data_IF_951067704231
#
_entry.id   IF_951067704231
#
_cell.length_a   1.000
_cell.length_b   1.000
_cell.length_c   1.000
_cell.angle_alpha   90.00
_cell.angle_beta   90.00
_cell.angle_gamma   90.00
#
_symmetry.space_group_name_H-M   'P 1'
#
loop_
_entity.id
_entity.type
_entity.pdbx_description
1 polymer ?
#
# COMPACT_ATOMS: atom_id res chain seq x y z
N UNK A 1 -0.73 9.51 36.80
CA UNK A 1 -1.86 8.64 36.53
C UNK A 1 -3.18 9.23 37.06
N UNK A 2 -4.30 8.91 36.68
CA UNK A 2 -5.34 9.36 37.18
C UNK A 2 -5.83 8.29 38.13
N UNK A 3 -6.21 8.18 39.17
CA UNK A 3 -6.26 7.21 40.34
C UNK A 3 -7.47 8.28 41.52
N UNK A 4 -8.87 7.63 42.44
CA UNK A 4 -9.43 8.39 43.37
C UNK A 4 -8.80 8.51 44.27
N UNK A 5 -8.62 9.74 44.80
CA UNK A 5 -7.91 10.53 45.86
C UNK A 5 -8.61 10.01 47.17
N UNK A 6 -9.53 9.70 47.55
CA UNK A 6 -10.12 9.51 48.54
C UNK A 6 -10.73 8.06 48.58
N UNK A 7 -10.71 6.82 49.13
CA UNK A 7 -11.94 6.17 49.25
C UNK A 7 -13.29 6.18 50.07
N UNK A 8 -13.40 7.12 49.66
CA UNK A 8 -15.02 7.46 50.00
C UNK A 8 -15.56 7.70 48.81
N UNK A 9 -16.85 7.16 48.74
CA UNK A 9 -17.65 7.49 47.27
C UNK A 9 -18.57 8.75 47.64
N UNK A 10 -18.26 9.42 46.60
CA UNK A 10 -18.82 10.70 46.19
C UNK A 10 -19.41 10.81 44.86
N UNK A 11 -20.54 11.11 45.21
CA UNK A 11 -21.51 10.76 43.90
C UNK A 11 -20.92 11.82 42.78
N UNK A 12 -20.19 12.92 43.12
CA UNK A 12 -19.91 13.50 42.04
C UNK A 12 -17.93 13.53 41.71
N UNK A 13 -17.92 11.99 42.08
CA UNK A 13 -15.92 12.10 41.93
C UNK A 13 -16.07 10.52 41.61
N UNK A 14 -15.45 10.28 40.11
CA UNK A 14 -15.68 8.80 39.89
C UNK A 14 -13.94 8.80 39.42
N UNK A 15 -13.36 7.77 40.45
CA UNK A 15 -12.28 7.28 39.37
C UNK A 15 -11.03 8.30 39.60
N UNK A 16 -10.78 9.56 40.27
CA UNK A 16 -10.54 10.30 40.05
C UNK A 16 -10.70 11.56 39.26
N UNK A 17 -11.70 11.62 38.73
CA UNK A 17 -12.44 12.69 38.37
C UNK A 17 -13.61 13.12 38.75
N UNK A 18 -13.84 14.75 38.96
CA UNK A 18 -14.69 15.22 39.48
C UNK A 18 -15.77 15.91 38.31
N UNK A 19 -17.15 15.28 38.78
CA UNK A 19 -17.88 16.23 37.68
C UNK A 19 -18.83 17.58 37.81
N UNK A 20 -19.59 17.67 37.02
CA UNK A 20 -20.31 19.05 37.49
C UNK A 20 -21.63 18.46 37.50
N UNK A 21 -22.49 19.55 37.72
CA UNK A 21 -23.89 19.10 37.94
C UNK A 21 -24.65 18.62 36.46
N UNK A 22 -24.46 18.79 35.44
CA UNK A 22 -24.54 18.49 34.23
C UNK A 22 -23.85 17.15 33.64
N UNK A 23 -22.76 17.07 34.14
CA UNK A 23 -22.18 15.09 34.55
C UNK A 23 -20.83 15.06 33.64
N UNK A 24 -20.99 16.39 33.01
CA UNK A 24 -19.05 16.48 32.53
C UNK A 24 -17.99 16.72 33.18
N UNK A 25 -16.79 16.55 32.76
CA UNK A 25 -15.57 16.29 33.51
C UNK A 25 -14.96 17.82 33.90
N UNK A 26 -15.01 17.82 35.42
CA UNK A 26 -14.71 19.41 35.64
C UNK A 26 -13.24 19.64 36.04
N UNK A 27 -12.81 18.46 36.78
CA UNK A 27 -11.53 18.20 37.28
C UNK A 27 -11.08 16.46 37.33
N UNK A 28 -9.70 16.66 36.90
CA UNK A 28 -9.06 15.35 37.06
C UNK A 28 -7.95 15.43 38.32
N UNK A 29 -8.12 14.04 39.14
CA UNK A 29 -6.99 14.05 40.16
C UNK A 29 -5.37 13.18 39.59
N UNK A 30 -4.61 13.98 38.93
CA UNK A 30 -3.52 12.87 38.76
C UNK A 30 -2.34 12.89 40.07
N UNK A 31 -2.12 11.32 40.14
CA UNK A 31 -1.40 10.90 41.14
C UNK A 31 0.81 11.88 40.60
N UNK A 32 1.02 12.62 42.24
CA UNK A 32 2.44 12.72 41.99
C UNK A 32 3.80 12.13 41.77
N UNK A 33 3.03 10.50 41.56
CA UNK A 33 4.07 9.62 41.35
C UNK A 33 3.77 8.56 40.72
N UNK A 34 4.02 7.63 40.08
CA UNK A 34 3.11 5.99 39.79
C UNK A 34 3.07 5.46 40.56
N UNK A 35 1.87 4.65 40.88
CA UNK A 35 1.64 3.90 41.89
C UNK A 35 2.49 2.73 42.39
N UNK A 36 3.41 2.26 41.20
CA UNK A 36 4.16 0.89 40.61
C UNK A 36 5.57 1.57 41.38
N UNK A 37 5.82 3.13 41.57
CA UNK A 37 7.42 3.18 41.53
C UNK A 37 7.85 2.90 42.60
N UNK A 38 9.21 2.92 42.71
CA UNK A 38 9.67 2.45 43.52
C UNK A 38 9.97 3.08 44.95
N UNK A 39 9.01 4.03 45.26
CA UNK A 39 8.79 4.57 46.55
C UNK A 39 8.55 3.39 47.66
N UNK A 40 8.82 4.29 48.74
CA UNK A 40 8.29 3.12 49.85
C UNK A 40 6.62 3.69 50.40
N UNK A 41 5.69 2.51 49.88
CA UNK A 41 4.37 2.65 50.15
C UNK A 41 3.80 3.25 48.89
N UNK A 42 2.24 2.76 49.02
CA UNK A 42 1.02 3.19 48.39
C UNK A 42 1.14 4.81 48.88
N UNK A 43 1.34 5.22 47.46
CA UNK A 43 1.22 7.29 47.86
C UNK A 43 -0.29 7.21 46.78
N UNK A 44 -1.04 7.97 47.65
CA UNK A 44 -2.02 8.27 46.02
C UNK A 44 -2.25 10.02 46.32
N UNK A 45 -0.96 10.09 46.59
CA UNK A 45 -0.69 11.89 46.85
C UNK A 45 -0.79 12.44 45.26
N UNK A 46 -1.63 13.36 44.74
CA UNK A 46 -1.56 14.34 43.81
C UNK A 46 -2.03 15.12 43.94
N UNK A 47 -2.94 15.99 42.48
CA UNK A 47 -3.42 17.15 42.61
C UNK A 47 -4.94 17.24 41.65
N UNK A 48 -5.40 18.11 42.02
CA UNK A 48 -6.87 18.65 40.99
C UNK A 48 -5.75 19.55 39.94
N UNK A 49 -6.48 19.07 38.31
CA UNK A 49 -6.16 20.03 37.58
C UNK A 49 -7.70 19.92 36.83
N UNK A 50 -7.75 21.31 36.43
CA UNK A 50 -8.98 21.67 35.68
C UNK A 50 -9.59 21.04 34.24
N UNK A 51 -10.15 20.75 33.62
CA UNK A 51 -10.66 19.94 32.88
C UNK A 51 -9.75 20.33 31.45
N UNK A 52 -9.95 21.75 31.11
CA UNK A 52 -9.69 22.71 30.51
C UNK A 52 -7.85 22.21 29.78
N UNK A 53 -7.19 22.00 31.32
CA UNK A 53 -5.41 21.72 31.22
C UNK A 53 -5.18 20.07 30.96
N UNK A 54 -6.44 19.46 30.84
CA UNK A 54 -5.99 17.88 30.68
C UNK A 54 -6.70 17.63 29.52
N UNK A 55 -5.80 17.06 28.49
CA UNK A 55 -6.23 16.28 27.27
C UNK A 55 -6.24 14.99 27.44
N UNK A 56 -7.66 14.38 27.86
CA UNK A 56 -8.28 12.81 27.84
C UNK A 56 -8.66 12.12 26.80
N UNK A 57 -7.77 11.11 26.19
CA UNK A 57 -8.16 10.68 24.77
C UNK A 57 -8.15 9.30 25.44
N UNK A 58 -9.76 8.71 24.41
CA UNK A 58 -9.94 7.34 25.17
C UNK A 58 -11.33 7.29 24.00
N UNK A 59 -11.30 6.05 23.57
CA UNK A 59 -12.13 5.12 23.13
C UNK A 59 -13.18 5.34 24.17
N UNK A 60 -14.49 6.19 24.04
CA UNK A 60 -15.88 5.76 24.18
C UNK A 60 -16.62 5.44 23.07
N UNK A 61 -17.38 4.08 23.96
CA UNK A 61 -18.24 3.28 23.52
C UNK A 61 -19.60 3.63 23.83
N UNK A 62 -19.84 4.21 24.93
CA UNK A 62 -21.38 4.48 25.90
C UNK A 62 -21.12 5.79 26.37
N UNK A 63 -22.97 6.84 25.98
CA UNK A 63 -22.72 8.15 26.53
C UNK A 63 -22.62 8.11 28.27
N UNK A 64 -22.12 8.69 29.01
CA UNK A 64 -21.57 8.73 30.34
C UNK A 64 -20.50 7.55 30.52
N UNK A 65 -19.40 7.85 29.80
CA UNK A 65 -18.87 6.54 29.48
C UNK A 65 -17.68 7.97 29.93
N UNK A 66 -16.53 7.88 30.97
CA UNK A 66 -15.71 8.97 31.79
C UNK A 66 -14.16 7.98 31.54
N UNK A 67 -14.23 6.89 31.10
CA UNK A 67 -12.92 6.07 30.94
C UNK A 67 -12.66 5.08 30.20
N UNK A 68 -11.51 5.47 29.19
CA UNK A 68 -11.32 4.13 28.30
C UNK A 68 -11.59 3.31 29.24
N UNK A 69 -12.17 2.14 28.13
CA UNK A 69 -11.78 0.51 28.68
C UNK A 69 -10.58 -0.20 27.51
N UNK A 70 -9.72 -0.61 27.93
CA UNK A 70 -8.68 -1.29 26.70
C UNK A 70 -8.94 -1.83 25.82
N UNK A 71 -8.16 -1.99 24.55
CA UNK A 71 -8.86 -2.75 23.57
C UNK A 71 -8.89 -4.16 24.03
N UNK A 72 -7.49 -4.80 24.45
CA UNK A 72 -7.54 -5.76 24.74
C UNK A 72 -8.06 -6.74 26.09
N UNK A 73 -9.18 -5.72 26.78
CA UNK A 73 -9.91 -5.95 27.64
C UNK A 73 -10.75 -7.72 27.55
N UNK A 74 -11.18 -7.39 26.36
CA UNK A 74 -12.19 -8.42 25.35
C UNK A 74 -11.60 -10.10 25.14
N UNK A 75 -10.27 -9.76 25.44
CA UNK A 75 -9.17 -11.23 24.47
C UNK A 75 -8.61 -11.88 26.31
N UNK A 76 -8.72 -11.18 27.29
CA UNK A 76 -7.97 -11.52 28.41
C UNK A 76 -8.10 -13.05 28.47
N UNK A 77 -9.65 -13.62 28.65
CA UNK A 77 -9.66 -14.78 29.01
C UNK A 77 -8.94 -15.86 27.23
N UNK A 78 -8.96 -15.55 26.08
CA UNK A 78 -7.95 -16.42 25.18
C UNK A 78 -6.68 -16.27 25.10
N UNK A 79 -5.85 -15.11 25.69
CA UNK A 79 -5.04 -14.82 26.04
C UNK A 79 -4.14 -16.03 27.31
N UNK A 80 -5.14 -16.06 28.27
CA UNK A 80 -5.16 -17.32 29.43
C UNK A 80 -5.17 -18.74 28.55
N UNK A 81 -5.92 -18.84 27.73
CA UNK A 81 -6.21 -20.25 27.23
C UNK A 81 -5.21 -20.60 26.72
N UNK A 82 -4.93 -19.68 25.60
CA UNK A 82 -3.16 -19.84 24.91
C UNK A 82 -1.59 -20.30 25.63
N UNK A 83 -2.02 -19.11 26.47
CA UNK A 83 -0.84 -19.28 27.38
C UNK A 83 -0.80 -20.87 27.90
N UNK A 84 -1.53 -21.32 28.49
CA UNK A 84 -2.40 -22.47 29.07
C UNK A 84 -2.19 -23.38 28.45
N UNK A 85 -2.53 -23.18 27.11
CA UNK A 85 -2.39 -24.61 26.33
C UNK A 85 -0.87 -24.77 25.87
N UNK A 86 -0.42 -23.82 25.38
CA UNK A 86 1.27 -23.67 25.01
C UNK A 86 1.89 -24.53 26.09
N UNK A 87 1.85 -24.10 27.01
CA UNK A 87 2.48 -24.93 28.50
C UNK A 87 2.22 -25.69 28.53
N UNK A 88 0.90 -26.64 28.51
CA UNK A 88 0.72 -27.38 28.45
C UNK A 88 1.24 -28.47 27.29
N UNK A 89 1.28 -27.99 25.92
CA UNK A 89 2.19 -28.61 25.11
C UNK A 89 3.11 -29.53 25.22
N UNK A 90 3.99 -28.30 25.60
CA UNK A 90 5.99 -28.38 25.69
C UNK A 90 5.92 -29.10 27.08
N UNK A 91 4.71 -29.41 28.15
CA UNK A 91 5.07 -29.52 29.38
C UNK A 91 4.90 -31.30 28.71
N UNK A 92 4.01 -31.65 27.76
CA UNK A 92 3.78 -32.78 27.78
C UNK A 92 4.64 -33.13 26.68
N UNK A 93 4.99 -32.27 25.68
CA UNK A 93 6.33 -32.68 25.30
C UNK A 93 8.06 -33.42 26.07
N UNK A 94 8.23 -32.10 27.37
CA UNK A 94 9.21 -32.38 27.95
C UNK A 94 9.25 -33.90 28.56
N UNK A 95 7.81 -34.25 29.10
CA UNK A 95 7.36 -35.91 29.82
C UNK A 95 7.60 -36.28 28.79
N UNK A 96 7.79 -36.49 27.78
CA UNK A 96 7.36 -37.56 26.81
C UNK A 96 8.91 -37.76 26.49
N UNK A 97 9.91 -36.60 26.15
CA UNK A 97 11.18 -36.74 25.62
C UNK A 97 11.88 -37.23 27.18
N UNK A 98 11.59 -36.79 28.37
CA UNK A 98 12.35 -37.51 30.06
C UNK A 98 12.26 -39.11 29.91
N UNK A 99 11.01 -39.36 29.58
CA UNK A 99 11.43 -40.76 29.79
C UNK A 99 11.39 -41.67 28.08
N UNK A 100 12.64 -42.21 28.45
CA UNK A 100 13.16 -43.54 27.56
C UNK A 100 12.22 -44.37 26.81
N UNK A 101 11.81 -45.05 28.03
CA UNK A 101 10.64 -46.35 28.22
C UNK A 101 10.27 -46.85 29.19
N UNK A 102 8.78 -47.21 29.41
CA UNK A 102 8.62 -47.78 30.56
C UNK A 102 8.22 -48.54 30.49
N UNK A 103 8.20 -50.24 31.27
CA UNK A 103 8.28 -51.17 31.03
C UNK A 103 6.82 -51.41 31.66
N UNK A 104 6.10 -51.89 30.89
CA UNK A 104 4.37 -53.09 31.60
C UNK A 104 4.26 -53.95 31.67
N UNK A 105 4.00 -54.99 32.19
CA UNK A 105 3.85 -56.48 32.19
C UNK A 105 2.40 -57.04 31.46
N UNK A 106 2.44 -57.89 30.27
CA UNK A 106 1.37 -58.25 29.45
C UNK A 106 0.73 -59.50 30.08
N UNK A 107 1.18 -59.98 31.12
CA UNK A 107 1.00 -61.86 31.65
C UNK A 107 -0.16 -61.41 32.30
N UNK A 108 -0.94 -62.34 32.22
CA UNK A 108 -2.33 -62.35 32.99
C UNK A 108 -2.12 -62.32 34.71
N UNK A 109 -3.04 -62.32 35.12
CA UNK A 109 -2.94 -62.17 37.00
C UNK A 109 -2.74 -62.81 37.47
N UNK A 110 -2.42 -64.53 36.91
CA UNK A 110 -1.93 -65.83 37.07
C UNK A 110 -0.38 -66.03 36.87
N UNK A 111 0.41 -65.09 35.92
CA UNK A 111 1.35 -65.27 35.06
C UNK A 111 2.46 -64.61 36.12
N UNK A 112 3.61 -65.38 36.34
CA UNK A 112 4.65 -64.23 37.03
C UNK A 112 5.98 -63.77 36.20
N UNK A 113 5.45 -62.98 36.29
CA UNK A 113 6.82 -61.65 35.38
C UNK A 113 7.91 -62.20 36.67
N UNK A 114 9.11 -61.69 36.11
CA UNK A 114 10.66 -61.62 36.27
C UNK A 114 10.30 -60.21 37.62
N UNK A 115 11.11 -60.38 38.67
CA UNK A 115 11.02 -59.33 39.82
C UNK A 115 11.93 -58.32 39.54
N UNK A 116 10.83 -56.98 39.04
CA UNK A 116 12.09 -55.58 39.07
C UNK A 116 11.60 -54.73 40.48
N UNK A 117 12.16 -54.50 41.06
CA UNK A 117 12.22 -52.99 42.02
C UNK A 117 11.39 -52.03 41.36
N UNK A 118 10.58 -51.88 42.35
CA UNK A 118 9.60 -50.31 41.72
C UNK A 118 10.50 -49.25 41.73
N UNK A 119 10.09 -49.02 40.40
CA UNK A 119 11.31 -47.63 40.08
C UNK A 119 12.82 -48.08 39.68
N UNK A 120 13.24 -49.16 39.76
CA UNK A 120 13.95 -49.60 38.77
C UNK A 120 14.73 -49.10 37.59
N UNK A 121 15.52 -48.12 37.27
CA UNK A 121 16.36 -48.07 35.67
C UNK A 121 17.15 -48.75 35.39
N UNK A 122 17.09 -49.03 33.82
CA UNK A 122 17.94 -49.43 33.08
C UNK A 122 18.61 -48.84 32.16
N UNK A 123 20.13 -48.96 31.93
CA UNK A 123 20.81 -47.95 31.01
C UNK A 123 20.89 -48.50 29.65
N UNK A 124 19.76 -47.29 28.90
CA UNK A 124 19.67 -47.14 27.07
C UNK A 124 20.55 -46.82 26.81
N UNK A 125 21.43 -47.66 26.04
CA UNK A 125 22.93 -47.21 25.20
C UNK A 125 22.45 -46.88 23.49
N UNK A 126 22.78 -46.21 22.78
CA UNK A 126 22.64 -45.84 21.53
C UNK A 126 23.16 -46.79 20.65
N UNK A 127 22.26 -47.25 19.91
CA UNK A 127 22.65 -48.28 19.20
C UNK A 127 23.15 -49.48 18.99
N UNK A 128 22.23 -49.65 20.35
CA UNK A 128 22.26 -50.77 20.96
C UNK A 128 21.54 -51.98 21.09
N UNK A 129 21.45 -53.04 21.20
CA UNK A 129 19.62 -53.79 21.12
C UNK A 129 20.19 -54.14 22.88
N UNK A 130 19.23 -53.50 23.67
CA UNK A 130 19.07 -53.99 24.90
C UNK A 130 18.52 -55.28 25.18
N UNK A 131 18.53 -56.23 25.88
CA UNK A 131 17.35 -57.08 26.03
C UNK A 131 16.14 -56.91 27.25
N UNK A 132 15.13 -56.47 27.73
CA UNK A 132 14.19 -56.79 28.62
C UNK A 132 13.54 -57.71 28.97
N UNK A 133 13.58 -58.05 30.15
CA UNK A 133 13.27 -59.12 31.05
C UNK A 133 12.11 -59.85 31.02
N UNK A 134 12.11 -61.01 30.79
CA UNK A 134 10.95 -61.58 30.77
C UNK A 134 9.79 -61.06 31.18
N UNK A 135 8.52 -61.60 30.77
CA UNK A 135 7.12 -60.67 30.83
C UNK A 135 6.77 -59.46 30.74
N UNK A 136 7.56 -58.32 30.11
CA UNK A 136 7.93 -56.59 30.37
C UNK A 136 8.03 -56.50 28.87
N UNK A 137 7.03 -56.13 28.52
CA UNK A 137 6.82 -54.78 27.78
C UNK A 137 7.49 -53.13 27.58
N UNK A 138 8.28 -52.89 26.79
CA UNK A 138 8.90 -51.59 26.46
C UNK A 138 8.15 -50.76 25.90
N UNK A 139 7.65 -49.28 26.90
CA UNK A 139 6.06 -48.61 26.39
C UNK A 139 7.14 -47.37 25.88
N UNK A 140 7.43 -46.86 24.99
CA UNK A 140 7.75 -45.53 24.88
C UNK A 140 6.62 -44.49 25.20
N UNK A 141 6.43 -43.67 26.27
CA UNK A 141 5.69 -42.40 26.63
C UNK A 141 5.68 -42.01 25.50
N UNK A 142 4.35 -41.80 24.82
CA UNK A 142 3.60 -40.99 23.73
C UNK A 142 3.01 -39.63 24.11
N UNK A 143 3.60 -38.42 23.74
CA UNK A 143 2.49 -37.53 23.58
C UNK A 143 1.61 -37.30 23.08
N UNK A 144 0.35 -38.00 23.27
CA UNK A 144 -0.67 -38.31 22.55
C UNK A 144 -1.51 -36.97 22.03
N UNK A 145 -1.19 -36.19 22.01
CA UNK A 145 -1.68 -34.70 21.75
C UNK A 145 -1.41 -34.65 20.42
N UNK A 146 -2.56 -33.95 19.69
CA UNK A 146 -2.76 -33.46 18.09
C UNK A 146 -1.43 -32.39 18.19
N UNK A 147 -0.30 -32.97 18.06
CA UNK A 147 0.64 -31.84 17.79
C UNK A 147 0.35 -30.91 16.54
N UNK A 148 -0.24 -31.85 14.81
CA UNK A 148 -0.55 -31.21 14.02
C UNK A 148 -1.44 -30.33 13.94
N UNK A 149 -2.46 -29.80 15.08
CA UNK A 149 -3.70 -29.48 15.54
C UNK A 149 -3.05 -28.09 16.29
N UNK A 150 -1.99 -27.96 16.74
CA UNK A 150 -1.31 -26.91 18.13
C UNK A 150 -1.26 -25.42 16.78
N UNK A 151 -0.78 -25.77 15.71
CA UNK A 151 -0.79 -24.62 15.09
C UNK A 151 -1.97 -23.96 14.71
N UNK A 152 -2.99 -24.87 14.10
CA UNK A 152 -4.26 -24.48 13.78
C UNK A 152 -5.30 -23.97 14.79
N UNK A 153 -4.98 -24.17 16.64
CA UNK A 153 -5.59 -23.46 17.24
C UNK A 153 -4.84 -22.46 18.06
N UNK A 154 -3.38 -22.51 17.68
CA UNK A 154 -2.85 -20.85 18.03
C UNK A 154 -3.40 -20.07 17.12
N UNK A 155 -3.00 -20.28 16.10
CA UNK A 155 -3.86 -18.83 14.88
C UNK A 155 -4.86 -18.90 15.04
N UNK A 156 -6.39 -19.64 15.19
CA UNK A 156 -7.11 -19.39 15.77
C UNK A 156 -7.69 -18.52 17.11
N UNK A 157 -6.47 -19.01 18.23
CA UNK A 157 -6.58 -17.60 19.39
C UNK A 157 -6.04 -16.67 19.15
N UNK A 158 -5.31 -16.42 18.40
CA UNK A 158 -4.27 -15.30 17.76
C UNK A 158 -5.06 -14.37 17.00
N UNK A 159 -6.25 -14.90 16.01
CA UNK A 159 -7.38 -14.38 15.00
C UNK A 159 -8.32 -13.79 16.01
N UNK A 160 -8.71 -14.93 16.87
CA UNK A 160 -9.90 -14.03 18.16
C UNK A 160 -9.21 -13.23 19.17
N UNK A 161 -7.92 -13.46 19.63
CA UNK A 161 -7.22 -11.80 19.85
C UNK A 161 -7.46 -10.58 19.33
N UNK A 162 -6.33 -10.85 18.28
CA UNK A 162 -6.66 -9.86 17.23
C UNK A 162 -7.82 -8.69 16.87
N UNK A 163 -8.42 -9.67 17.04
CA UNK A 163 -10.02 -9.05 16.37
C UNK A 163 -10.77 -7.60 17.86
N UNK A 164 -10.47 -7.99 19.03
CA UNK A 164 -10.16 -6.96 19.47
C UNK A 164 -9.67 -5.60 19.84
N UNK A 165 -8.61 -5.50 18.72
CA UNK A 165 -7.82 -4.17 18.01
C UNK A 165 -8.56 -3.97 16.72
N UNK A 166 -8.96 -4.91 16.18
CA UNK A 166 -9.30 -4.84 14.64
C UNK A 166 -8.30 -4.89 14.42
N UNK A 167 -7.48 -6.17 14.32
CA UNK A 167 -6.38 -6.29 13.60
C UNK A 167 -6.49 -7.41 12.68
N UNK A 168 -6.21 -7.63 11.39
CA UNK A 168 -5.84 -9.02 10.55
C UNK A 168 -4.67 -9.63 10.90
N UNK A 169 -4.90 -10.92 11.09
CA UNK A 169 -4.12 -12.13 11.01
C UNK A 169 -2.60 -11.68 10.93
N UNK A 170 -2.63 -11.51 9.36
CA UNK A 170 -1.07 -10.96 9.21
C UNK A 170 -0.30 -9.85 9.50
N UNK A 171 -1.19 -8.80 10.14
CA UNK A 171 -0.46 -7.69 11.09
C UNK A 171 -0.16 -8.26 12.45
N UNK A 172 -1.47 -9.24 12.95
CA UNK A 172 -0.75 -9.43 14.29
C UNK A 172 0.24 -9.95 14.55
N UNK A 173 -0.10 -11.45 13.59
CA UNK A 173 0.96 -12.21 13.64
C UNK A 173 2.37 -12.29 12.92
N UNK A 174 2.27 -10.90 11.92
CA UNK A 174 3.67 -10.97 11.08
C UNK A 174 3.63 -12.07 10.19
N UNK A 175 2.86 -13.25 9.68
CA UNK A 175 2.70 -14.21 9.41
C UNK A 175 1.55 -14.15 7.66
N UNK A 176 2.00 -13.80 6.72
CA UNK A 176 1.02 -14.21 5.34
C UNK A 176 1.75 -15.02 4.67
N UNK A 177 2.17 -16.21 5.38
CA UNK A 177 2.66 -17.37 4.42
C UNK A 177 1.50 -18.14 3.87
N UNK A 178 0.65 -17.96 4.40
CA UNK A 178 -1.39 -18.37 3.80
C UNK A 178 -2.05 -17.04 2.58
N UNK A 179 -1.16 -16.29 2.76
CA UNK A 179 -1.97 -15.21 1.96
C UNK A 179 -1.58 -14.73 0.42
N UNK A 180 -2.40 -14.94 -0.72
CA UNK A 180 -2.77 -14.46 -1.57
C UNK A 180 -2.61 -12.76 -1.56
N UNK A 181 -2.25 -12.45 -2.85
CA UNK A 181 -2.05 -10.83 -2.70
C UNK A 181 -3.44 -10.12 -2.57
N UNK A 182 -4.98 -10.87 -3.35
CA UNK A 182 -6.06 -10.17 -3.08
C UNK A 182 -6.78 -10.39 -1.55
N UNK A 183 -6.15 -11.22 -0.89
CA UNK A 183 -6.88 -11.85 0.65
C UNK A 183 -5.49 -10.53 1.36
N UNK A 184 -4.42 -10.21 1.08
CA UNK A 184 -3.55 -9.72 1.69
C UNK A 184 -4.14 -8.17 1.48
N UNK A 185 -4.66 -7.41 0.62
CA UNK A 185 -5.52 -6.73 0.07
C UNK A 185 -6.37 -6.14 0.84
N UNK A 186 -6.83 -7.04 0.85
CA UNK A 186 -8.44 -6.90 1.61
C UNK A 186 -8.18 -6.75 2.65
N UNK A 187 -7.45 -7.25 3.83
CA UNK A 187 -6.98 -7.18 5.18
C UNK A 187 -6.55 -6.11 5.20
N UNK A 188 -5.46 -5.59 4.84
CA UNK A 188 -5.33 -4.39 4.90
C UNK A 188 -5.97 -3.31 5.14
N UNK A 189 -6.82 -3.76 3.74
CA UNK A 189 -8.25 -2.42 3.71
C UNK A 189 -9.29 -1.60 4.75
N UNK A 190 -9.27 -3.22 5.50
CA UNK A 190 -10.37 -3.18 6.78
C UNK A 190 -9.35 -2.20 7.79
N UNK A 191 -8.25 -2.62 7.89
CA UNK A 191 -6.71 -2.53 9.37
C UNK A 191 -6.59 -1.00 9.01
N UNK A 192 -6.46 -0.46 7.66
CA UNK A 192 -6.16 1.07 7.44
C UNK A 192 -7.00 1.88 7.76
N UNK A 193 -8.37 1.34 7.07
CA UNK A 193 -9.72 1.97 7.78
C UNK A 193 -9.73 2.17 9.12
N UNK A 194 -9.37 1.77 10.04
CA UNK A 194 -9.26 1.45 11.45
C UNK A 194 -8.25 2.40 11.72
N UNK A 195 -7.29 2.46 11.27
CA UNK A 195 -6.35 3.73 11.67
C UNK A 195 -6.58 5.33 10.96
N UNK A 196 -7.38 4.87 10.16
CA UNK A 196 -8.22 6.51 9.74
C UNK A 196 -8.83 6.75 10.47
N UNK A 197 -9.80 5.88 11.28
CA UNK A 197 -10.96 6.68 12.39
C UNK A 197 -9.75 7.23 13.67
N UNK A 198 -8.97 5.71 13.67
CA UNK A 198 -8.21 6.60 14.98
C UNK A 198 -7.05 7.85 15.08
N UNK A 199 -6.72 8.08 13.53
CA UNK A 199 -6.18 9.37 13.31
C UNK A 199 -7.26 9.98 13.39
N UNK A 200 -8.32 10.21 12.98
CA UNK A 200 -9.48 11.39 12.82
C UNK A 200 -9.32 11.47 14.04
N UNK A 201 -10.24 10.77 15.38
CA UNK A 201 -10.42 11.08 16.70
C UNK A 201 -8.93 11.70 17.08
N UNK A 202 -7.94 11.47 16.66
CA UNK A 202 -6.93 11.82 17.46
C UNK A 202 -6.89 13.32 17.27
N UNK A 203 -6.72 13.64 15.97
CA UNK A 203 -7.06 15.17 15.39
C UNK A 203 -8.11 15.53 16.23
N UNK A 204 -9.39 15.43 16.43
CA UNK A 204 -10.59 15.87 16.98
C UNK A 204 -9.89 16.09 18.56
N UNK A 205 -9.81 15.14 19.07
CA UNK A 205 -9.54 15.06 20.12
C UNK A 205 -8.25 15.65 21.22
N UNK A 206 -6.83 15.50 20.09
CA UNK A 206 -5.93 15.78 20.85
C UNK A 206 -5.17 16.71 20.21
N UNK A 207 -5.37 17.00 19.00
CA UNK A 207 -4.27 18.15 17.81
C UNK A 207 -4.49 19.45 18.00
N UNK A 208 -5.89 19.17 17.57
CA UNK A 208 -6.81 20.66 16.96
C UNK A 208 -7.12 21.02 18.81
N UNK A 209 -7.22 21.18 19.81
CA UNK A 209 -7.00 21.59 20.97
C UNK A 209 -5.64 22.18 21.33
N UNK A 210 -4.91 21.50 21.22
CA UNK A 210 -3.57 21.07 21.33
C UNK A 210 -3.05 22.68 20.30
N UNK A 211 -3.97 22.53 18.94
CA UNK A 211 -3.17 24.06 18.11
C UNK A 211 -3.64 24.93 18.66
N UNK A 212 -5.26 24.66 18.79
CA UNK A 212 -6.14 25.98 18.97
C UNK A 212 -5.16 26.88 20.12
N UNK A 213 -5.17 26.13 21.53
CA UNK A 213 -4.42 26.43 22.78
C UNK A 213 -3.07 27.41 22.19
N UNK A 214 -2.16 26.46 21.53
CA UNK A 214 -0.86 26.96 20.98
C UNK A 214 -1.13 28.29 20.24
N UNK A 215 -2.17 28.45 19.62
CA UNK A 215 -2.62 29.32 18.41
C UNK A 215 -3.27 30.84 19.49
N UNK A 216 -3.98 30.39 20.73
CA UNK A 216 -4.14 31.70 21.69
C UNK A 216 -2.87 32.25 22.26
N UNK A 217 -2.05 31.13 22.71
CA UNK A 217 -0.49 31.61 23.54
C UNK A 217 0.21 32.58 22.62
N UNK A 218 -0.09 31.86 20.99
CA UNK A 218 1.13 32.69 20.13
C UNK A 218 0.75 33.94 19.69
N UNK A 219 -1.15 34.18 20.21
CA UNK A 219 -2.01 35.59 19.31
C UNK A 219 -1.05 36.31 20.43
N UNK A 220 -0.33 36.03 22.03
CA UNK A 220 -0.23 37.28 22.77
C UNK A 220 1.51 37.27 22.46
N UNK A 221 1.99 36.69 21.59
CA UNK A 221 3.37 37.24 21.17
C UNK A 221 3.19 38.15 19.96
N UNK A 222 4.20 39.37 20.35
CA UNK A 222 4.08 40.18 18.72
C UNK A 222 4.95 39.73 17.88
N UNK A 223 4.44 39.87 16.85
CA UNK A 223 4.71 39.30 15.48
C UNK A 223 5.34 37.86 14.99
N UNK A 224 4.47 37.07 16.56
CA UNK A 224 4.71 35.63 15.79
C UNK A 224 3.98 35.00 14.62
N UNK A 225 2.53 35.86 14.85
CA UNK A 225 1.74 35.60 13.86
C UNK A 225 1.59 36.68 13.20
N UNK A 226 2.04 36.68 11.71
CA UNK A 226 2.29 37.82 10.47
C UNK A 226 0.57 38.46 10.89
N UNK A 227 1.21 39.93 11.40
CA UNK A 227 -0.23 40.65 10.57
C UNK A 227 -0.45 41.13 9.19
N UNK A 228 -1.77 41.11 9.13
CA UNK A 228 -2.65 41.05 7.87
C UNK A 228 -3.57 40.01 7.31
N UNK A 229 -3.23 38.78 8.77
CA UNK A 229 -3.97 37.45 8.12
C UNK A 229 -5.49 38.04 8.74
N UNK A 230 -6.51 36.98 8.26
CA UNK A 230 -7.84 37.43 8.85
C UNK A 230 -8.27 36.73 10.44
N UNK A 231 -8.69 37.06 11.26
CA UNK A 231 -8.70 36.48 12.26
C UNK A 231 -8.64 34.98 12.67
N UNK A 232 -8.07 34.70 13.83
CA UNK A 232 -7.74 33.25 13.73
C UNK A 232 -8.87 32.06 14.14
N UNK A 233 -10.21 32.67 14.13
CA UNK A 233 -11.60 31.69 14.02
C UNK A 233 -12.23 31.58 12.72
N UNK A 234 -11.52 32.36 11.54
CA UNK A 234 -11.91 32.08 9.99
C UNK A 234 -10.79 30.58 9.77
N UNK A 235 -9.59 30.72 10.25
CA UNK A 235 -8.39 29.92 9.79
C UNK A 235 -9.62 28.10 9.97
N UNK A 236 -8.85 27.59 8.60
CA UNK A 236 -9.42 25.88 8.30
C UNK A 236 -7.79 25.41 8.52
N UNK A 237 -7.44 24.44 9.38
CA UNK A 237 -6.55 23.69 9.07
C UNK A 237 -7.16 21.90 9.00
N UNK A 238 -5.68 21.46 8.32
CA UNK A 238 -5.93 20.17 7.93
C UNK A 238 -4.88 19.01 8.53
N UNK A 239 -4.53 17.98 9.59
CA UNK A 239 -3.61 17.36 9.15
C UNK A 239 -3.55 16.78 8.37
N UNK A 240 -1.54 16.18 8.00
CA UNK A 240 -1.18 15.37 7.25
C UNK A 240 -0.62 14.27 8.00
N UNK A 241 -0.84 12.99 7.39
CA UNK A 241 -0.28 11.79 7.53
C UNK A 241 0.68 10.89 6.57
N UNK A 242 1.06 10.16 6.86
CA UNK A 242 1.76 9.12 6.41
C UNK A 242 0.71 8.71 5.73
N UNK A 243 0.99 8.37 4.00
CA UNK A 243 0.26 7.57 3.13
C UNK A 243 0.53 5.54 3.56
N UNK A 244 -0.03 5.15 3.11
CA UNK A 244 0.58 3.43 2.93
C UNK A 244 1.04 3.08 1.59
N UNK A 245 1.70 2.79 1.31
CA UNK A 245 2.73 2.04 0.79
C UNK A 245 2.03 1.05 -0.11
N UNK A 246 1.90 1.29 -1.34
CA UNK A 246 1.19 0.09 -2.10
C UNK A 246 2.33 -0.83 -2.73
N UNK A 247 2.32 -2.13 -2.86
CA UNK A 247 2.76 -2.96 -2.89
C UNK A 247 3.43 -3.31 -4.43
N UNK A 248 3.36 -2.64 -5.68
CA UNK A 248 2.93 -2.34 -7.08
C UNK A 248 3.22 -0.79 -7.28
N UNK A 249 4.58 -0.31 -6.97
CA UNK A 249 4.15 1.13 -7.05
C UNK A 249 4.17 1.55 -8.28
N UNK A 250 4.31 0.77 -8.91
CA UNK A 250 3.84 0.95 -10.77
C UNK A 250 2.14 1.18 -11.11
N UNK A 251 1.38 0.50 -10.83
CA UNK A 251 0.50 0.46 -10.46
C UNK A 251 -0.59 1.68 -9.87
N UNK A 252 0.18 1.84 -9.21
CA UNK A 252 0.04 3.23 -7.69
C UNK A 252 0.16 4.42 -7.88
N UNK A 253 1.33 4.33 -9.32
CA UNK A 253 1.52 5.65 -9.66
C UNK A 253 1.11 6.20 -10.98
N UNK A 254 0.30 5.06 -11.45
CA UNK A 254 -0.96 5.53 -12.49
C UNK A 254 -2.01 5.61 -12.19
N UNK A 255 -2.70 5.07 -11.16
CA UNK A 255 -3.86 5.27 -10.38
C UNK A 255 -4.25 6.85 -10.16
N UNK A 256 -2.44 7.61 -9.39
CA UNK A 256 -2.50 9.04 -8.89
C UNK A 256 -2.53 9.21 -10.10
N UNK A 257 -1.84 9.31 -11.23
CA UNK A 257 -1.93 10.03 -12.51
C UNK A 257 -3.32 10.20 -13.12
N UNK A 258 -4.21 9.47 -13.27
CA UNK A 258 -5.14 9.12 -13.53
C UNK A 258 -6.41 9.83 -12.51
N UNK A 259 -6.49 9.82 -11.16
CA UNK A 259 -7.18 10.52 -10.23
C UNK A 259 -6.58 12.35 -10.69
N UNK A 260 -5.78 12.28 -10.72
CA UNK A 260 -5.19 13.91 -10.41
C UNK A 260 -5.95 14.63 -12.04
N UNK A 261 -5.78 13.87 -13.25
CA UNK A 261 -6.37 13.91 -14.75
C UNK A 261 -7.84 13.81 -14.37
N UNK A 262 -8.63 13.05 -13.68
CA UNK A 262 -9.75 13.23 -13.57
C UNK A 262 -10.52 14.32 -12.69
N UNK A 263 -9.68 14.88 -11.50
CA UNK A 263 -9.97 15.72 -10.67
C UNK A 263 -10.51 15.36 -9.48
N UNK A 264 -10.22 13.99 -9.38
CA UNK A 264 -10.76 13.46 -7.76
C UNK A 264 -9.93 12.90 -6.79
N UNK A 265 -8.92 13.81 -7.16
CA UNK A 265 -7.42 13.92 -6.14
C UNK A 265 -6.84 15.17 -6.51
N UNK A 266 -6.04 15.50 -5.41
CA UNK A 266 -5.37 16.47 -5.72
C UNK A 266 -3.34 16.73 -4.58
N UNK A 267 -2.89 17.61 -5.42
CA UNK A 267 -1.52 17.41 -5.26
C UNK A 267 -1.30 17.55 -4.27
N UNK A 268 -2.07 18.11 -2.60
CA UNK A 268 -1.49 18.86 -1.69
C UNK A 268 -1.73 17.05 -0.72
N UNK A 269 -3.25 16.55 -1.63
CA UNK A 269 -3.72 14.81 -0.88
C UNK A 269 -2.73 13.98 -1.22
N UNK A 270 -1.96 14.16 -2.25
CA UNK A 270 -0.65 13.48 -3.02
C UNK A 270 0.74 13.32 -2.12
N UNK A 271 0.94 14.49 -2.07
CA UNK A 271 2.43 14.63 -1.37
C UNK A 271 1.92 14.16 0.26
N UNK A 272 1.27 14.75 1.00
CA UNK A 272 0.69 14.93 2.10
C UNK A 272 0.96 13.29 2.80
N UNK A 273 0.32 12.32 1.36
CA UNK A 273 0.90 10.42 1.57
C UNK A 273 2.44 10.61 2.01
N UNK A 274 3.38 11.05 1.63
CA UNK A 274 4.66 11.17 1.41
C UNK A 274 5.78 12.15 3.10
N UNK A 275 4.65 12.70 3.65
CA UNK A 275 4.69 14.12 4.50
C UNK A 275 5.59 15.13 3.50
N UNK A 276 5.00 15.62 2.44
CA UNK A 276 5.57 16.22 1.74
C UNK A 276 4.59 17.28 1.30
N UNK A 277 4.82 19.06 1.58
CA UNK A 277 4.07 19.93 1.05
C UNK A 277 4.03 20.10 -0.42
N UNK A 278 3.38 19.93 -1.22
CA UNK A 278 3.09 20.55 -2.41
C UNK A 278 3.72 21.66 -2.90
N UNK A 279 3.48 22.57 -2.31
CA UNK A 279 3.44 24.46 -2.79
C UNK A 279 5.48 24.02 -2.66
N UNK A 280 6.05 23.67 -1.69
CA UNK A 280 7.99 23.69 -1.92
C UNK A 280 8.05 22.92 -2.67
N UNK A 281 7.54 21.70 -2.79
CA UNK A 281 8.16 20.39 -3.88
C UNK A 281 7.97 21.13 -5.15
N UNK A 282 6.80 22.00 -5.43
CA UNK A 282 6.98 22.61 -6.96
C UNK A 282 7.70 23.96 -7.11
N UNK A 283 8.05 24.40 -6.24
CA UNK A 283 8.87 25.50 -6.10
C UNK A 283 10.12 24.75 -6.39
N UNK A 284 10.49 23.91 -5.50
CA UNK A 284 11.78 23.61 -5.70
C UNK A 284 12.24 22.61 -7.03
N UNK A 285 10.66 22.08 -7.58
CA UNK A 285 11.04 21.67 -8.96
C UNK A 285 11.11 22.29 -10.13
N UNK A 286 10.65 24.06 -9.98
CA UNK A 286 10.74 25.06 -10.64
C UNK A 286 12.26 25.39 -10.55
N UNK A 287 13.01 25.27 -9.58
CA UNK A 287 14.50 25.85 -9.32
C UNK A 287 15.38 24.88 -10.39
N UNK A 288 15.14 23.38 -10.02
CA UNK A 288 15.84 22.18 -10.30
C UNK A 288 15.39 22.51 -12.15
N UNK A 289 14.43 22.63 -12.33
CA UNK A 289 14.41 22.81 -14.35
C UNK A 289 15.15 24.39 -14.65
N UNK A 290 14.73 24.98 -14.14
CA UNK A 290 16.14 26.09 -14.52
C UNK A 290 17.43 26.36 -14.38
N UNK A 291 17.99 25.56 -13.27
CA UNK A 291 19.27 25.09 -12.98
C UNK A 291 19.61 24.08 -14.41
N UNK A 292 18.89 23.02 -14.26
CA UNK A 292 19.46 21.78 -15.48
C UNK A 292 18.98 22.87 -16.59
N UNK A 293 18.59 23.77 -17.07
CA UNK A 293 18.26 24.47 -18.10
C UNK A 293 19.94 25.36 -18.38
N UNK A 294 20.66 25.90 -17.16
CA UNK A 294 21.34 26.85 -17.03
C UNK A 294 23.03 25.78 -17.32
N UNK A 295 22.67 24.63 -16.98
CA UNK A 295 23.91 23.78 -16.83
C UNK A 295 23.85 22.97 -18.41
N UNK A 296 22.66 22.98 -19.49
CA UNK A 296 22.53 22.32 -20.20
C UNK A 296 22.30 20.48 -20.15
N UNK A 297 21.80 20.54 -18.96
CA UNK A 297 21.15 19.08 -18.28
C UNK A 297 20.01 19.13 -19.17
N UNK A 298 19.74 17.99 -19.82
CA UNK A 298 18.41 18.06 -20.34
C UNK A 298 17.55 16.39 -20.16
N UNK A 299 16.77 16.48 -18.97
CA UNK A 299 15.75 15.62 -18.95
C UNK A 299 14.55 15.61 -19.42
N UNK A 300 14.25 14.74 -20.18
CA UNK A 300 13.31 14.47 -20.97
C UNK A 300 11.44 14.51 -20.23
N UNK A 301 11.32 15.92 -20.04
CA UNK A 301 10.17 16.38 -19.24
C UNK A 301 9.19 16.63 -19.92
N UNK A 302 8.28 16.03 -21.20
CA UNK A 302 7.16 16.75 -21.74
C UNK A 302 5.90 15.95 -20.89
N UNK A 303 5.44 16.92 -20.48
CA UNK A 303 4.32 17.19 -19.53
C UNK A 303 2.69 16.37 -20.22
N UNK A 304 2.99 16.51 -21.77
CA UNK A 304 1.78 16.13 -22.18
C UNK A 304 2.12 14.49 -22.35
N UNK A 305 3.07 13.94 -22.49
CA UNK A 305 3.06 12.09 -22.16
C UNK A 305 3.16 11.96 -20.65
N UNK A 306 3.07 12.61 -19.57
CA UNK A 306 3.10 12.60 -18.20
C UNK A 306 1.25 12.67 -17.77
N UNK A 307 0.22 12.97 -18.87
CA UNK A 307 -1.33 13.05 -18.85
C UNK A 307 -1.50 11.82 -19.84
N UNK A 308 -1.38 10.99 -20.65
CA UNK A 308 -1.11 10.43 -21.84
C UNK A 308 -1.18 8.58 -21.54
N UNK A 309 -2.23 8.27 -21.27
CA UNK A 309 -3.48 7.03 -21.67
C UNK A 309 -4.94 7.53 -21.89
N UNK A 310 -5.41 7.97 -22.95
CA UNK A 310 -6.50 7.68 -23.09
C UNK A 310 -6.76 6.41 -23.07
N UNK A 311 -7.92 5.65 -22.40
CA UNK A 311 -7.91 4.02 -21.76
C UNK A 311 -8.21 3.30 -23.37
N UNK A 312 -6.69 2.72 -23.37
CA UNK A 312 -6.63 1.11 -23.97
C UNK A 312 -5.28 0.42 -23.65
N UNK A 313 -5.65 -0.19 -22.39
CA UNK A 313 -4.22 -1.24 -22.07
C UNK A 313 -4.87 -2.70 -22.69
N UNK A 314 -5.81 -3.54 -23.07
CA UNK A 314 -5.30 -4.40 -23.76
C UNK A 314 -4.26 -4.62 -24.88
N UNK A 315 -3.65 -5.69 -24.75
CA UNK A 315 -2.76 -5.88 -25.73
C UNK A 315 -1.77 -4.98 -26.40
N UNK A 316 -0.25 -4.78 -26.12
CA UNK A 316 0.47 -4.18 -27.40
C UNK A 316 1.75 -4.69 -26.39
N UNK A 317 1.98 -5.96 -26.38
CA UNK A 317 3.18 -6.60 -27.06
C UNK A 317 2.77 -7.81 -27.64
N UNK A 318 1.71 -8.11 -27.91
CA UNK A 318 1.70 -9.92 -29.09
C UNK A 318 1.24 -9.34 -30.62
N UNK A 319 1.55 -8.24 -30.88
CA UNK A 319 1.02 -8.02 -32.02
C UNK A 319 2.31 -7.60 -33.44
N UNK A 320 3.37 -8.24 -33.43
CA UNK A 320 5.19 -8.27 -34.14
C UNK A 320 3.78 -8.96 -35.06
N UNK A 321 3.06 -9.66 -35.87
CA UNK A 321 3.11 -10.38 -36.67
C UNK A 321 2.27 -9.68 -37.56
N UNK A 322 2.98 -9.25 -38.65
CA UNK A 322 2.88 -8.91 -40.07
C UNK A 322 3.73 -7.26 -40.75
N UNK A 323 4.75 -7.86 -40.89
CA UNK A 323 5.80 -6.68 -41.32
C UNK A 323 5.91 -6.00 -41.71
N UNK A 324 5.51 -4.98 -40.97
CA UNK A 324 5.22 -3.25 -41.55
C UNK A 324 6.38 -3.11 -41.77
N UNK A 325 7.42 -3.43 -42.60
CA UNK A 325 8.85 -3.07 -43.05
C UNK A 325 8.24 -1.36 -43.85
N UNK A 326 9.01 -0.76 -43.66
CA UNK A 326 8.77 0.04 -44.92
C UNK A 326 9.57 0.24 -45.90
N UNK A 327 8.66 0.65 -47.31
CA UNK A 327 9.45 0.87 -48.68
C UNK A 327 10.58 1.27 -48.77
N UNK A 328 11.26 0.85 -49.81
CA UNK A 328 13.03 1.30 -50.00
C UNK A 328 12.77 2.62 -50.01
N UNK A 329 11.46 3.37 -51.20
CA UNK A 329 11.62 4.90 -51.08
C UNK A 329 11.67 5.48 -49.96
N UNK A 330 10.37 5.36 -48.72
CA UNK A 330 10.83 5.89 -47.51
C UNK A 330 11.72 5.43 -46.73
N UNK A 331 12.91 4.50 -46.97
CA UNK A 331 14.08 4.59 -46.43
C UNK A 331 15.23 5.21 -46.81
N UNK A 332 14.88 5.66 -48.12
CA UNK A 332 15.80 6.77 -49.35
C UNK A 332 15.52 8.13 -48.81
N UNK A 333 14.71 7.96 -48.55
CA UNK A 333 14.24 9.53 -47.91
C UNK A 333 14.07 10.04 -46.59
N UNK A 334 14.30 8.77 -46.16
CA UNK A 334 14.29 9.11 -44.53
C UNK A 334 16.11 9.32 -44.22
N UNK A 335 16.91 8.57 -44.96
CA UNK A 335 18.83 8.69 -45.12
C UNK A 335 18.86 10.08 -45.36
N UNK A 336 18.59 10.76 -46.76
CA UNK A 336 18.37 12.06 -47.59
C UNK A 336 18.02 13.22 -46.15
N UNK A 337 16.89 12.76 -45.35
CA UNK A 337 16.71 13.79 -44.07
C UNK A 337 17.58 13.91 -43.14
N UNK A 338 18.38 12.21 -42.83
CA UNK A 338 19.18 12.44 -41.87
C UNK A 338 20.55 13.15 -42.47
N UNK A 339 20.80 13.04 -43.56
CA UNK A 339 21.81 13.98 -44.14
C UNK A 339 21.93 15.29 -44.06
N UNK A 340 20.50 15.56 -44.68
CA UNK A 340 20.15 16.99 -44.54
C UNK A 340 20.34 18.15 -43.12
N UNK A 341 19.55 17.16 -42.25
CA UNK A 341 19.83 17.54 -41.04
C UNK A 341 21.88 17.68 -40.23
N UNK A 342 22.09 16.30 -40.93
CA UNK A 342 23.72 17.04 -40.56
C UNK A 342 24.21 17.84 -40.73
N UNK A 343 23.60 18.59 -42.33
CA UNK A 343 24.62 19.10 -43.14
C UNK A 343 23.99 21.02 -42.54
N UNK A 344 22.80 20.62 -42.65
CA UNK A 344 22.33 22.13 -42.81
C UNK A 344 21.65 22.40 -41.30
N UNK A 345 21.87 21.79 -40.18
CA UNK A 345 21.39 21.50 -38.54
C UNK A 345 20.18 22.19 -38.32
N UNK A 346 18.79 21.90 -39.11
CA UNK A 346 17.59 22.64 -39.30
C UNK A 346 16.80 21.19 -39.53
N UNK A 347 15.62 21.35 -39.35
CA UNK A 347 14.34 20.53 -39.43
C UNK A 347 14.39 19.29 -39.00
N UNK A 348 13.04 19.09 -38.29
CA UNK A 348 12.40 18.36 -37.26
C UNK A 348 12.86 17.92 -35.92
N UNK A 349 12.12 17.20 -35.51
CA UNK A 349 11.99 17.25 -34.05
C UNK A 349 13.27 16.27 -33.60
N UNK A 350 13.67 15.57 -32.91
CA UNK A 350 14.00 14.58 -31.95
C UNK A 350 13.41 13.22 -32.24
N UNK A 351 12.04 13.39 -32.01
CA UNK A 351 11.49 12.29 -32.23
C UNK A 351 11.34 11.78 -33.78
N UNK A 352 11.35 13.24 -34.82
CA UNK A 352 11.38 12.78 -36.23
C UNK A 352 12.98 11.97 -36.58
N UNK A 353 13.99 12.41 -36.03
CA UNK A 353 15.50 11.58 -36.66
C UNK A 353 15.15 10.03 -35.42
N UNK A 354 14.55 10.13 -34.77
CA UNK A 354 14.67 8.50 -34.75
C UNK A 354 13.78 7.61 -34.77
N UNK A 355 12.66 8.53 -35.45
CA UNK A 355 11.94 8.03 -36.70
C UNK A 355 12.53 7.45 -37.78
N UNK A 356 13.28 8.36 -38.26
CA UNK A 356 13.76 8.46 -39.46
C UNK A 356 15.05 7.41 -39.57
N UNK A 357 15.78 7.13 -38.23
CA UNK A 357 16.79 6.00 -38.36
C UNK A 357 16.08 5.13 -38.59
N UNK A 358 14.96 4.59 -37.82
CA UNK A 358 14.22 3.33 -37.22
C UNK A 358 13.74 2.87 -39.38
N UNK A 359 13.12 3.71 -39.80
CA UNK A 359 12.85 4.12 -41.46
C UNK A 359 13.68 3.53 -42.15
N UNK A 360 15.17 4.34 -41.78
CA UNK A 360 15.78 4.04 -42.88
C UNK A 360 16.44 2.48 -42.81
N UNK A 361 16.79 2.02 -41.67
CA UNK A 361 17.13 1.16 -41.01
C UNK A 361 15.89 -0.09 -41.43
N UNK A 362 14.69 0.00 -41.82
CA UNK A 362 13.31 -0.86 -42.55
C UNK A 362 13.43 -1.59 -40.97
N UNK A 363 13.03 -1.03 -39.96
CA UNK A 363 12.51 -2.08 -38.71
C UNK A 363 11.11 -1.77 -38.94
N UNK A 364 10.47 -3.17 -38.80
CA UNK A 364 8.84 -3.47 -38.75
C UNK A 364 8.94 -2.08 -37.74
N UNK A 365 7.43 -1.37 -38.06
CA UNK A 365 6.59 0.03 -37.32
C UNK A 365 5.64 -0.81 -36.57
N UNK A 366 5.14 -0.47 -35.66
CA UNK A 366 3.91 -0.70 -34.33
C UNK A 366 2.81 -0.24 -35.80
N UNK A 367 1.43 -0.41 -35.47
CA UNK A 367 -0.13 0.25 -36.22
C UNK A 367 -0.67 1.79 -35.94
N UNK A 368 0.11 1.93 -34.30
CA UNK A 368 0.12 2.71 -33.54
C UNK A 368 1.15 4.21 -34.20
N UNK A 369 2.55 3.79 -34.72
CA UNK A 369 3.53 4.42 -34.88
C UNK A 369 2.94 5.02 -36.54
N UNK A 370 2.28 3.85 -37.12
CA UNK A 370 2.11 3.99 -38.58
C UNK A 370 0.72 5.17 -39.11
N UNK A 371 -0.02 5.34 -37.62
CA UNK A 371 -1.38 6.11 -37.45
C UNK A 371 -0.79 7.45 -37.44
N UNK A 372 0.36 7.82 -36.40
CA UNK A 372 1.22 8.77 -36.30
C UNK A 372 1.51 9.65 -37.30
N UNK A 373 2.51 8.30 -38.66
CA UNK A 373 2.64 9.11 -39.26
C UNK A 373 2.13 9.94 -40.40
N UNK A 374 0.89 8.98 -40.50
CA UNK A 374 -0.58 9.49 -41.73
C UNK A 374 -0.95 10.77 -40.97
N UNK A 375 -1.23 10.98 -39.58
CA UNK A 375 -1.14 11.88 -38.74
C UNK A 375 -0.56 13.33 -38.98
N UNK A 376 0.76 13.02 -38.84
CA UNK A 376 1.91 13.99 -39.45
C UNK A 376 1.56 14.65 -40.76
N UNK A 377 1.57 13.62 -41.84
CA UNK A 377 1.64 13.92 -43.18
C UNK A 377 0.22 14.79 -43.67
N UNK A 378 -0.76 14.69 -43.01
CA UNK A 378 -1.73 15.02 -42.90
C UNK A 378 -1.48 16.95 -42.54
N UNK A 379 -1.30 16.97 -41.54
CA UNK A 379 -0.91 18.46 -40.75
C UNK A 379 0.41 19.11 -41.64
N UNK A 380 1.27 18.39 -42.16
CA UNK A 380 2.83 18.95 -42.86
C UNK A 380 2.31 19.39 -44.40
N UNK A 381 1.45 18.77 -45.00
CA UNK A 381 0.92 18.99 -46.85
C UNK A 381 1.22 20.20 -46.76
N UNK A 382 0.80 21.00 -46.13
CA UNK A 382 0.61 22.46 -46.23
C UNK A 382 2.43 23.00 -46.41
N UNK A 383 3.32 22.46 -45.61
CA UNK A 383 4.46 22.95 -45.84
C UNK A 383 5.01 22.93 -47.23
N UNK A 384 4.60 21.74 -48.24
CA UNK A 384 4.72 21.73 -49.80
C UNK A 384 4.88 23.06 -50.38
N UNK A 385 4.08 24.09 -50.05
CA UNK A 385 3.93 25.02 -50.59
C UNK A 385 5.28 26.44 -50.19
N UNK A 386 5.83 26.24 -49.22
CA UNK A 386 6.82 26.89 -48.72
C UNK A 386 7.89 26.84 -49.28
N UNK A 387 9.12 28.33 -49.64
CA UNK A 387 10.49 28.68 -50.40
C UNK A 387 10.96 27.12 -50.33
N UNK A 388 11.69 27.00 -50.60
CA UNK A 388 13.04 26.00 -50.61
C UNK A 388 12.67 24.40 -50.20
N UNK A 389 11.37 24.31 -50.96
CA UNK A 389 10.60 22.70 -50.89
C UNK A 389 11.29 21.88 -52.09
N UNK A 390 11.28 22.78 -53.42
CA UNK A 390 11.77 22.07 -54.58
C UNK A 390 13.24 22.08 -54.87
N UNK A 391 14.19 20.91 -55.41
CA UNK A 391 15.25 21.40 -56.03
C UNK A 391 15.57 22.32 -57.37
N UNK A 392 16.41 23.43 -57.10
CA UNK A 392 16.28 24.88 -57.33
C UNK A 392 15.89 25.95 -56.85
N UNK A 393 15.02 25.63 -56.16
CA UNK A 393 14.60 27.03 -55.11
C UNK A 393 15.73 27.75 -54.54
N UNK A 394 15.37 29.09 -54.03
CA UNK A 394 16.60 29.77 -53.01
C UNK A 394 16.26 28.80 -51.43
N UNK A 395 17.13 28.79 -50.93
CA UNK A 395 17.12 27.59 -49.88
C UNK A 395 16.80 26.23 -49.37
N UNK A 396 16.65 25.50 -50.66
CA UNK A 396 16.42 24.15 -50.55
C UNK A 396 17.57 23.55 -49.81
N UNK A 397 17.58 22.59 -49.11
CA UNK A 397 16.38 21.97 -48.90
C UNK A 397 15.61 23.08 -47.24
N UNK A 398 14.19 23.46 -47.11
CA UNK A 398 13.74 23.88 -46.25
C UNK A 398 13.95 23.20 -45.19
N UNK A 399 13.53 23.50 -43.98
CA UNK A 399 13.37 23.07 -42.15
C UNK A 399 11.73 21.82 -42.63
N UNK A 400 10.90 22.39 -43.14
CA UNK A 400 9.41 21.57 -43.62
C UNK A 400 10.47 20.44 -44.66
N UNK A 401 10.87 20.48 -46.00
CA UNK A 401 11.59 19.74 -46.43
C UNK A 401 12.00 18.51 -45.87
N UNK A 402 12.91 18.96 -44.86
CA UNK A 402 14.44 17.80 -43.90
C UNK A 402 13.31 17.44 -42.77
N UNK A 403 12.33 17.99 -42.48
CA UNK A 403 11.10 16.93 -41.65
C UNK A 403 10.55 16.16 -42.52
N UNK A 404 10.14 16.39 -43.69
CA UNK A 404 9.18 15.94 -44.38
C UNK A 404 10.14 14.12 -45.04
N UNK A 405 11.37 14.85 -45.05
CA UNK A 405 12.00 13.47 -45.46
C UNK A 405 12.00 12.81 -44.33
N UNK A 406 12.68 13.49 -43.12
CA UNK A 406 12.77 12.42 -41.78
C UNK A 406 11.80 11.41 -41.48
N UNK A 407 10.69 11.75 -41.83
CA UNK A 407 9.08 10.84 -42.08
C UNK A 407 8.76 9.45 -43.16
N UNK A 408 10.22 9.98 -43.96
CA UNK A 408 10.45 8.98 -45.19
C UNK A 408 9.75 9.06 -46.53
N UNK A 409 8.94 10.85 -46.01
CA UNK A 409 8.99 11.55 -47.45
C UNK A 409 7.41 11.00 -48.30
N UNK A 410 7.17 11.70 -49.16
CA UNK A 410 5.93 10.71 -50.39
C UNK A 410 5.48 9.13 -49.94
N UNK A 411 6.79 8.64 -49.96
CA UNK A 411 6.78 7.28 -50.58
C UNK A 411 6.46 6.69 -48.95
N UNK A 412 6.92 7.06 -48.10
CA UNK A 412 6.89 7.17 -46.39
C UNK A 412 5.20 7.18 -46.28
N UNK A 413 4.60 8.56 -46.91
CA UNK A 413 3.15 8.86 -46.58
C UNK A 413 2.23 7.85 -47.11
N UNK A 414 2.10 7.32 -48.43
CA UNK A 414 1.71 6.83 -49.65
C UNK A 414 1.15 5.04 -48.87
N UNK A 415 2.78 4.80 -48.35
CA UNK A 415 3.01 3.63 -47.50
C UNK A 415 2.08 3.53 -46.27
N UNK A 416 2.11 4.22 -45.22
CA UNK A 416 1.61 4.73 -43.81
C UNK A 416 0.38 4.41 -44.25
N UNK A 417 -0.50 5.33 -45.10
CA UNK A 417 -2.21 6.08 -45.69
C UNK A 417 -2.44 4.19 -45.76
N UNK A 418 -1.99 3.85 -46.81
CA UNK A 418 -2.52 2.39 -47.32
C UNK A 418 -2.14 1.30 -45.81
N UNK A 419 -1.60 0.75 -45.31
CA UNK A 419 -1.25 0.45 -44.09
C UNK A 419 -2.42 0.39 -43.32
N UNK A 420 -3.01 2.06 -42.62
CA UNK A 420 -3.40 2.53 -42.18
C UNK A 420 -5.15 2.09 -42.46
N UNK A 421 -5.28 2.20 -44.23
CA UNK A 421 -6.70 2.16 -44.42
C UNK A 421 -6.83 0.14 -44.46
N UNK A 422 -5.83 -0.46 -44.16
CA UNK A 422 -5.52 -1.72 -44.41
C UNK A 422 -6.20 -2.11 -43.01
N UNK A 423 -5.32 -1.92 -42.01
CA UNK A 423 -5.79 -2.65 -40.82
C UNK A 423 -6.97 -1.85 -40.41
N UNK A 424 -7.27 -0.94 -40.53
CA UNK A 424 -8.95 -0.26 -40.34
C UNK A 424 -10.09 -1.32 -40.63
N UNK A 425 -9.68 -2.17 -41.59
CA UNK A 425 -10.49 -2.97 -42.33
C UNK A 425 -10.49 -4.24 -41.86
N UNK A 426 -9.06 -4.68 -41.54
CA UNK A 426 -9.26 -5.44 -40.55
C UNK A 426 -9.82 -5.77 -39.33
N UNK A 427 -9.93 -4.78 -38.54
CA UNK A 427 -10.45 -4.46 -37.21
C UNK A 427 -11.83 -4.82 -37.10
N UNK A 428 -12.42 -3.85 -38.06
CA UNK A 428 -13.88 -4.02 -38.83
C UNK A 428 -14.56 -5.42 -38.65
N UNK A 429 -13.96 -6.17 -39.45
CA UNK A 429 -13.94 -7.26 -40.09
C UNK A 429 -13.35 -8.23 -38.52
N UNK A 430 -13.08 -7.87 -37.54
CA UNK A 430 -12.89 -8.59 -36.09
C UNK A 430 -13.91 -8.74 -35.25
N UNK A 431 -14.57 -7.48 -35.30
CA UNK A 431 -15.54 -6.82 -34.30
C UNK A 431 -16.54 -7.48 -35.14
N UNK A 432 -16.99 -7.91 -35.85
CA UNK A 432 -18.62 -8.23 -36.18
C UNK A 432 -18.60 -9.88 -35.76
N UNK A 433 -17.34 -10.30 -35.47
CA UNK A 433 -17.26 -12.13 -35.04
C UNK A 433 -17.95 -12.29 -33.30
N UNK A 434 -17.67 -10.73 -32.92
CA UNK A 434 -17.61 -11.12 -31.35
C UNK A 434 -19.28 -10.39 -30.48
N UNK A 435 -20.49 -10.46 -31.45
CA UNK A 435 -21.45 -10.28 -30.81
C UNK A 435 -22.05 -11.54 -30.75
N UNK A 436 -22.35 -12.93 -30.26
CA UNK A 436 -23.23 -13.40 -30.13
C UNK A 436 -22.98 -14.12 -28.82
N UNK A 437 -23.75 -13.88 -28.12
CA UNK A 437 -23.87 -14.69 -26.69
C UNK A 437 -24.38 -14.41 -25.22
N UNK A 438 -25.14 -13.70 -24.90
CA UNK A 438 -26.00 -12.73 -23.72
C UNK A 438 -26.96 -14.36 -23.35
N UNK A 439 -27.10 -15.03 -22.81
CA UNK A 439 -28.46 -15.37 -22.08
C UNK A 439 -28.69 -14.93 -21.09
N UNK A 440 -30.02 -14.90 -21.17
CA UNK A 440 -30.84 -14.15 -19.63
C UNK A 440 -31.16 -15.30 -18.77
N UNK A 441 -30.91 -15.47 -17.64
CA UNK A 441 -31.84 -16.25 -16.67
C UNK A 441 -32.84 -15.19 -16.14
N UNK A 442 -34.51 -16.41 -16.20
CA UNK A 442 -35.58 -16.26 -15.93
C UNK A 442 -35.54 -16.85 -14.91
N UNK A 443 -35.94 -15.40 -13.51
CA UNK A 443 -36.28 -15.84 -12.20
C UNK A 443 -37.77 -16.53 -12.13
N UNK A 444 -38.16 -18.05 -11.75
CA UNK A 444 -38.94 -18.29 -11.38
C UNK A 444 -39.26 -18.02 -9.92
N UNK A 445 -40.12 -17.91 -9.09
CA UNK A 445 -40.47 -17.78 -7.52
C UNK A 445 -41.35 -19.15 -7.37
N UNK A 446 -40.99 -19.66 -6.45
CA UNK A 446 -41.82 -20.77 -6.02
C UNK A 446 -41.85 -20.58 -4.48
N UNK A 447 -43.09 -19.98 -3.93
CA UNK A 447 -44.18 -20.53 -2.69
C UNK A 447 -43.89 -22.05 -2.58
N UNK A 448 -43.53 -22.13 -0.85
CA UNK A 448 -44.65 -22.63 -0.23
C UNK A 448 -43.71 -22.87 1.27
#
# INVERSE_FOLDING_TARGET
QLASPVPSIDPAAIDGLQLDADGNVARYWILDHHPGAAMAGWSIAGQWYDADDVVHWFHAVRPGQHRGVGEVVPALEQFAHLRRYTLAVITAAETAADFAAILKTTLPPEGVAAALEAWETMPISRGMATSIPDGWDAVQMKAEHPTSTFAEFEKRMLTAIARSMNLPYIVAAMDSSAASYSSMRGDYLVYRKAIGCERADLERVVLDPILERWLDEAALVPGLIPDGLPPVSEWSWSWTWDGFEHVDPVKEQAAIQDALRMHTTTLQREYAKKNLDWRRELQQRADEIAEMNRLGLFIDLEPEFNYGKGLDQGDTEAQAAAGNVPPRGAREEARRGLEWRREYGRGGTAVGVARARDIANGRSLSMDTINRMVSYFARHEVDKQGQGWSPGEEGYPSAGRIAWALWGGDPGRAWANKVAESGDQADASSSETHVCGTSTPSMTTTTT
#
